data_IF_358865236626
#
_entry.id   IF_358865236626
#
_cell.length_a   1.000
_cell.length_b   1.000
_cell.length_c   1.000
_cell.angle_alpha   90.00
_cell.angle_beta   90.00
_cell.angle_gamma   90.00
#
_symmetry.space_group_name_H-M   'P 1'
#
loop_
_entity.id
_entity.type
_entity.pdbx_description
1 polymer ?
#
# COMPACT_ATOMS: atom_id res chain seq x y z
N UNK A 1 -23.17 -6.37 55.46
CA UNK A 1 -24.21 -5.40 54.55
C UNK A 1 -23.00 -5.89 53.18
N UNK A 2 -23.17 -6.01 52.14
CA UNK A 2 -22.51 -5.69 51.21
C UNK A 2 -23.45 -4.57 50.52
N UNK A 3 -23.02 -3.51 50.67
CA UNK A 3 -23.31 -2.69 49.52
C UNK A 3 -22.42 -3.12 48.19
N UNK A 4 -23.25 -3.27 47.09
CA UNK A 4 -23.44 -3.10 46.09
C UNK A 4 -23.22 -1.85 44.92
N UNK A 5 -22.48 -1.10 44.92
CA UNK A 5 -22.29 -0.15 44.38
C UNK A 5 -22.73 -0.49 42.82
N UNK A 6 -23.60 0.28 42.41
CA UNK A 6 -24.11 0.54 40.77
C UNK A 6 -23.63 1.36 40.15
N UNK A 7 -23.27 1.41 38.74
CA UNK A 7 -23.16 2.83 37.95
C UNK A 7 -24.40 3.30 37.70
N UNK A 8 -24.63 4.24 37.82
CA UNK A 8 -25.98 5.38 37.32
C UNK A 8 -26.50 5.97 35.95
N UNK A 9 -27.12 5.85 35.75
CA UNK A 9 -27.74 6.28 34.41
C UNK A 9 -27.10 7.17 33.81
N UNK A 10 -27.06 8.03 34.43
CA UNK A 10 -26.75 9.50 34.08
C UNK A 10 -24.74 9.12 33.65
N UNK A 11 -24.11 8.55 34.22
CA UNK A 11 -22.70 8.39 34.67
C UNK A 11 -22.06 7.39 32.93
N UNK A 12 -22.69 6.83 32.80
CA UNK A 12 -23.40 5.98 31.23
C UNK A 12 -23.42 6.91 29.93
N UNK A 13 -24.37 7.73 30.41
CA UNK A 13 -24.28 8.50 29.61
C UNK A 13 -23.70 9.56 28.63
N UNK A 14 -22.90 10.45 29.93
CA UNK A 14 -22.13 11.14 29.94
C UNK A 14 -20.78 10.33 28.93
N UNK A 15 -20.08 9.40 29.76
CA UNK A 15 -19.27 8.16 28.92
C UNK A 15 -19.56 8.70 27.11
N UNK A 16 -20.71 7.76 27.06
CA UNK A 16 -21.53 7.56 25.69
C UNK A 16 -21.33 8.94 25.14
N UNK A 17 -21.45 9.78 25.23
CA UNK A 17 -21.53 11.32 24.81
C UNK A 17 -19.97 12.00 24.61
N UNK A 18 -19.23 11.40 25.20
CA UNK A 18 -17.65 11.86 25.19
C UNK A 18 -17.10 11.26 23.92
N UNK A 19 -17.13 9.54 24.51
CA UNK A 19 -16.66 8.74 23.32
C UNK A 19 -17.09 9.00 21.72
N UNK A 20 -18.36 9.43 21.71
CA UNK A 20 -18.80 9.85 20.58
C UNK A 20 -18.04 11.34 20.18
N UNK A 21 -18.55 12.25 20.49
CA UNK A 21 -17.83 13.57 20.24
C UNK A 21 -15.94 13.12 19.73
N UNK A 22 -15.26 12.38 20.79
CA UNK A 22 -14.10 11.88 20.18
C UNK A 22 -14.01 11.34 18.64
N UNK A 23 -14.75 9.69 18.90
CA UNK A 23 -15.33 9.31 17.38
C UNK A 23 -15.36 10.20 16.21
N UNK A 24 -16.07 11.03 16.22
CA UNK A 24 -16.81 11.82 15.61
C UNK A 24 -15.79 13.16 14.80
N UNK A 25 -14.32 13.35 15.62
CA UNK A 25 -13.09 13.67 14.66
C UNK A 25 -12.15 12.87 14.51
N UNK A 26 -12.10 11.79 15.06
CA UNK A 26 -11.09 10.46 14.86
C UNK A 26 -11.41 9.73 13.58
N UNK A 27 -12.31 9.61 13.55
CA UNK A 27 -12.61 8.40 12.12
C UNK A 27 -12.34 8.82 10.99
N UNK A 28 -12.40 10.13 10.96
CA UNK A 28 -12.66 10.62 9.22
C UNK A 28 -11.30 11.15 8.96
N UNK A 29 -10.20 11.46 9.97
CA UNK A 29 -8.53 11.60 9.94
C UNK A 29 -8.35 10.01 9.75
N UNK A 30 -8.30 8.86 10.62
CA UNK A 30 -8.50 8.05 10.01
C UNK A 30 -8.10 7.44 8.62
N UNK A 31 -9.12 7.27 8.51
CA UNK A 31 -9.66 7.15 7.00
C UNK A 31 -9.03 7.64 6.03
N UNK A 32 -8.50 8.91 6.29
CA UNK A 32 -7.52 10.07 5.24
C UNK A 32 -6.03 9.19 5.73
N UNK A 33 -5.69 8.93 6.76
CA UNK A 33 -4.42 8.45 7.15
C UNK A 33 -4.01 7.45 6.45
N UNK A 34 -5.51 6.03 6.73
CA UNK A 34 -5.26 4.75 5.90
C UNK A 34 -4.71 4.79 4.32
N UNK A 35 -5.87 5.39 3.67
CA UNK A 35 -5.70 6.04 2.08
C UNK A 35 -3.96 6.55 1.78
N UNK A 36 -3.88 7.58 2.47
CA UNK A 36 -2.41 7.78 2.68
C UNK A 36 -1.18 6.81 2.41
N UNK A 37 -1.44 5.72 3.66
CA UNK A 37 -0.43 4.82 3.74
C UNK A 37 -0.31 4.00 2.45
N UNK A 38 -1.83 3.20 2.42
CA UNK A 38 -2.06 2.64 1.08
C UNK A 38 -1.39 3.06 -0.06
N UNK A 39 -1.89 4.59 -0.70
CA UNK A 39 -0.34 4.69 -1.83
C UNK A 39 0.87 4.69 -1.16
N UNK A 40 1.33 5.26 -0.34
CA UNK A 40 2.72 5.35 -0.01
C UNK A 40 3.35 3.85 -0.15
N UNK A 41 2.72 2.65 0.42
CA UNK A 41 2.87 1.24 0.36
C UNK A 41 2.68 0.84 -1.06
N UNK A 42 1.94 1.07 -1.87
CA UNK A 42 2.08 0.98 -3.38
C UNK A 42 3.14 1.53 -4.20
N UNK A 43 3.53 3.10 -3.50
CA UNK A 43 4.45 3.78 -4.54
C UNK A 43 5.77 2.70 -4.14
N UNK A 44 5.76 2.31 -2.48
CA UNK A 44 7.14 1.76 -2.15
C UNK A 44 7.30 0.18 -3.08
N UNK A 45 6.01 -0.53 -3.37
CA UNK A 45 6.48 -1.78 -4.41
C UNK A 45 6.82 -1.94 -5.37
N UNK A 46 6.19 -0.40 -6.06
CA UNK A 46 6.95 0.25 -7.70
C UNK A 46 8.02 0.03 -7.52
N UNK A 47 8.83 1.42 -6.48
CA UNK A 47 10.69 1.33 -6.18
C UNK A 47 11.29 -0.17 -5.68
N UNK A 48 10.73 -1.13 -5.38
CA UNK A 48 10.83 -2.27 -5.42
C UNK A 48 10.99 -3.19 -6.90
N UNK A 49 10.07 -2.77 -7.44
CA UNK A 49 10.13 -3.60 -8.79
C UNK A 49 11.43 -2.90 -9.92
N UNK A 50 11.27 -1.35 -9.98
CA UNK A 50 12.35 -0.84 -10.69
C UNK A 50 13.87 -1.16 -10.15
N UNK A 51 13.82 -1.02 -8.62
CA UNK A 51 15.27 -1.32 -8.16
C UNK A 51 15.58 -2.79 -8.46
N UNK A 52 14.78 -3.96 -8.54
CA UNK A 52 14.58 -5.23 -9.14
C UNK A 52 15.16 -5.26 -10.81
N UNK A 53 14.65 -4.66 -11.58
CA UNK A 53 14.80 -4.61 -12.62
C UNK A 53 16.37 -3.77 -12.85
N UNK A 54 16.43 -2.73 -12.38
CA UNK A 54 17.77 -2.18 -12.61
C UNK A 54 18.51 -2.83 -12.40
N UNK A 55 18.86 -4.06 -11.03
CA UNK A 55 19.84 -5.01 -10.47
C UNK A 55 19.59 -6.05 -11.63
N UNK A 56 18.89 -6.86 -12.34
CA UNK A 56 18.88 -7.58 -13.38
C UNK A 56 19.62 -7.01 -14.61
N UNK A 57 19.40 -6.25 -14.95
CA UNK A 57 20.40 -4.91 -16.14
C UNK A 57 21.57 -5.18 -15.74
N UNK A 58 22.27 -4.77 -14.65
CA UNK A 58 23.13 -4.69 -13.81
C UNK A 58 24.13 -5.99 -13.47
N UNK A 59 23.09 -7.29 -13.87
CA UNK A 59 23.65 -8.56 -14.31
C UNK A 59 24.10 -8.67 -15.80
N UNK A 60 23.57 -7.82 -17.21
CA UNK A 60 24.23 -8.08 -18.23
C UNK A 60 22.74 -8.67 -18.97
N UNK A 61 21.58 -9.15 -18.13
CA UNK A 61 20.24 -9.56 -18.90
C UNK A 61 19.43 -8.44 -19.36
N UNK A 62 19.01 -8.37 -20.50
CA UNK A 62 17.71 -7.34 -20.92
C UNK A 62 16.38 -7.02 -20.17
N UNK A 63 16.27 -6.32 -19.82
CA UNK A 63 14.67 -6.02 -18.96
C UNK A 63 13.55 -6.56 -20.03
N UNK A 64 12.51 -7.32 -19.21
CA UNK A 64 11.28 -7.64 -19.64
C UNK A 64 10.30 -7.02 -18.60
N UNK A 65 9.50 -7.05 -19.71
CA UNK A 65 7.53 -6.85 -18.89
C UNK A 65 7.02 -7.50 -18.04
N UNK A 66 7.73 -8.66 -18.02
CA UNK A 66 6.81 -9.65 -17.12
C UNK A 66 7.81 -9.73 -15.50
N UNK A 67 6.77 -9.62 -14.62
CA UNK A 67 6.84 -9.29 -13.31
C UNK A 67 7.71 -10.73 -12.79
N UNK A 68 7.05 -11.74 -12.77
CA UNK A 68 7.40 -12.85 -12.49
C UNK A 68 9.16 -13.21 -12.90
N UNK A 69 9.81 -12.51 -13.84
CA UNK A 69 11.21 -12.43 -14.03
C UNK A 69 12.15 -12.21 -12.25
N UNK A 70 11.18 -10.91 -11.83
CA UNK A 70 11.89 -10.36 -11.07
C UNK A 70 11.28 -10.99 -9.61
N UNK A 71 10.26 -11.80 -9.53
CA UNK A 71 9.95 -12.02 -8.35
C UNK A 71 9.95 -13.46 -8.28
N UNK A 72 10.30 -14.07 -6.74
CA UNK A 72 9.92 -15.18 -6.32
C UNK A 72 11.22 -15.83 -5.57
N UNK A 73 11.08 -16.87 -5.29
CA UNK A 73 12.13 -17.03 -3.77
C UNK A 73 13.78 -17.05 -4.12
N UNK A 74 14.21 -17.23 -5.01
CA UNK A 74 15.58 -16.78 -5.15
C UNK A 74 16.12 -16.13 -6.44
N UNK A 75 14.92 -15.08 -6.96
CA UNK A 75 15.26 -13.70 -7.03
C UNK A 75 15.40 -12.13 -6.51
N UNK A 76 15.25 -11.54 -7.22
CA UNK A 76 15.79 -9.75 -6.57
C UNK A 76 14.07 -9.56 -5.72
N UNK A 77 13.52 -9.77 -5.96
CA UNK A 77 11.79 -9.77 -5.07
C UNK A 77 11.39 -11.09 -4.26
N UNK A 78 11.70 -10.96 -3.57
CA UNK A 78 11.30 -12.43 -2.32
C UNK A 78 10.04 -12.97 -2.50
N UNK A 79 9.05 -12.00 -2.85
CA UNK A 79 7.82 -12.09 -2.87
C UNK A 79 7.63 -12.89 -4.74
N UNK A 80 6.10 -13.39 -4.45
CA UNK A 80 5.27 -14.00 -5.48
C UNK A 80 5.02 -13.19 -6.45
N UNK A 81 5.23 -13.36 -7.65
CA UNK A 81 4.43 -11.99 -8.60
C UNK A 81 3.00 -11.63 -8.13
N UNK A 82 2.39 -13.25 -7.78
CA UNK A 82 0.71 -13.17 -7.47
C UNK A 82 0.15 -12.15 -6.38
N UNK A 83 1.67 -12.10 -5.18
CA UNK A 83 1.56 -11.66 -4.18
C UNK A 83 1.80 -9.76 -4.25
N UNK A 84 2.06 -9.55 -5.51
CA UNK A 84 2.50 -8.16 -5.48
C UNK A 84 1.39 -7.36 -6.15
N UNK A 85 0.63 -7.31 -5.20
CA UNK A 85 -0.83 -6.37 -5.62
C UNK A 85 -0.84 -5.21 -5.10
N UNK A 86 -1.75 -3.81 -5.49
CA UNK A 86 -1.63 -3.17 -4.73
C UNK A 86 -2.38 -2.45 -3.43
N UNK A 87 -1.74 -2.33 -2.31
CA UNK A 87 -2.22 -2.48 -1.32
C UNK A 87 -3.92 -1.58 -0.96
N UNK A 88 -4.27 -0.95 -1.52
CA UNK A 88 -5.46 0.07 -1.48
C UNK A 88 -6.45 -0.79 -2.73
N UNK A 89 -6.11 -1.80 -3.39
CA UNK A 89 -7.23 -2.85 -4.59
C UNK A 89 -6.21 -4.63 -5.00
N UNK A 90 -6.34 -4.91 -3.51
CA UNK A 90 -5.63 -6.27 -3.92
C UNK A 90 -6.12 -7.08 -5.30
N UNK A 91 -7.07 -6.87 -5.83
CA UNK A 91 -7.52 -7.58 -7.42
C UNK A 91 -6.42 -7.05 -8.42
N UNK A 92 -5.68 -6.21 -8.16
CA UNK A 92 -4.66 -5.62 -9.08
C UNK A 92 -3.46 -5.28 -8.78
N UNK A 93 -2.73 -5.83 -9.89
CA UNK A 93 -1.08 -6.13 -9.92
C UNK A 93 -0.40 -4.62 -10.69
N UNK A 94 0.99 -4.69 -10.93
CA UNK A 94 1.98 -3.67 -11.34
C UNK A 94 1.95 -4.46 -12.90
N UNK A 95 2.05 -3.51 -13.38
CA UNK A 95 2.33 -3.31 -15.37
C UNK A 95 3.83 -2.96 -15.25
N UNK A 96 4.74 -3.58 -16.07
CA UNK A 96 6.19 -3.54 -16.04
C UNK A 96 5.76 -2.91 -17.62
N UNK A 97 6.23 -2.08 -18.49
CA UNK A 97 6.28 -1.69 -19.88
C UNK A 97 7.42 -1.12 -20.08
N UNK A 98 8.26 -1.93 -21.29
CA UNK A 98 9.50 -1.93 -21.60
C UNK A 98 9.99 -1.02 -23.00
N UNK A 99 10.50 -0.01 -23.15
CA UNK A 99 10.37 0.35 -24.56
C UNK A 99 11.56 -0.15 -25.56
N UNK A 100 11.51 0.15 -26.98
CA UNK A 100 12.81 -0.55 -27.38
C UNK A 100 14.02 0.36 -27.62
N UNK A 101 13.75 1.42 -26.97
CA UNK A 101 15.09 2.70 -25.82
C UNK A 101 15.84 1.81 -24.99
N UNK A 102 15.34 0.80 -24.29
CA UNK A 102 15.76 0.17 -23.07
C UNK A 102 15.55 1.03 -21.89
N UNK A 103 14.28 1.93 -22.08
CA UNK A 103 13.40 2.12 -21.25
C UNK A 103 12.31 1.64 -20.40
N UNK A 104 12.11 1.51 -19.31
CA UNK A 104 10.96 0.62 -18.49
C UNK A 104 10.42 2.01 -17.52
N UNK A 105 8.99 1.76 -17.46
CA UNK A 105 7.74 2.50 -16.91
C UNK A 105 7.53 1.03 -15.64
N UNK A 106 7.10 1.26 -14.64
CA UNK A 106 6.42 0.53 -13.64
C UNK A 106 4.84 1.27 -13.11
N UNK A 107 3.63 0.51 -13.31
CA UNK A 107 2.80 1.25 -13.25
C UNK A 107 1.52 0.44 -12.24
N UNK A 108 0.68 1.40 -11.67
CA UNK A 108 -0.47 0.33 -10.16
C UNK A 108 -1.64 0.54 -11.72
N UNK A 109 -1.91 -1.32 -11.87
CA UNK A 109 -3.32 -0.96 -12.72
C UNK A 109 -4.54 -0.91 -11.48
N UNK A 110 -4.51 -0.07 -10.43
CA UNK A 110 -5.57 0.60 -9.50
C UNK A 110 -6.30 1.69 -10.11
N UNK A 111 -5.87 1.95 -11.06
CA UNK A 111 -6.63 3.38 -11.61
C UNK A 111 -6.54 4.75 -10.52
N UNK A 112 -6.17 4.66 -9.28
CA UNK A 112 -6.17 5.53 -8.75
C UNK A 112 -4.48 6.70 -9.19
N UNK A 113 -5.27 7.73 -8.89
CA UNK A 113 -4.42 8.99 -10.14
C UNK A 113 -2.87 8.77 -8.74
N UNK A 114 -3.16 9.08 -6.70
CA UNK A 114 -1.82 8.84 -6.26
C UNK A 114 -0.85 8.08 -6.23
N UNK A 115 -1.38 6.76 -7.32
CA UNK A 115 -0.49 6.08 -7.41
C UNK A 115 0.35 5.70 -8.66
N UNK A 116 1.39 6.30 -8.68
CA UNK A 116 2.11 6.79 -9.45
C UNK A 116 3.55 7.03 -8.84
N UNK A 117 4.56 6.55 -9.73
CA UNK A 117 6.02 6.91 -9.14
C UNK A 117 6.05 8.39 -9.47
N UNK A 118 7.00 9.29 -8.43
CA UNK A 118 7.19 10.19 -8.29
C UNK A 118 8.37 10.55 -9.68
N UNK A 119 7.97 11.20 -10.63
CA UNK A 119 9.28 11.60 -11.81
C UNK A 119 10.19 12.09 -10.61
N UNK A 120 11.42 11.41 -11.45
CA UNK A 120 12.75 12.35 -10.75
C UNK A 120 13.30 13.19 -11.85
N UNK A 121 13.13 14.42 -11.39
CA UNK A 121 13.40 15.73 -12.30
C UNK A 121 15.05 15.53 -12.60
#
# INVERSE_FOLDING_TARGET
MNKKYGFTLVEIMIVVLIIGLLAAIAVPNFVKARSKTQTNACIDNMRQIENAIEQYAMEGNTPDANLTTYCGKDKFIKKNATDMTCPADKTKSYTITVSDDGTYTVTCQSGLADHVLPTVE
#
